data_IF_928506848643
#
_entry.id   IF_928506848643
#
_cell.length_a   1.000
_cell.length_b   1.000
_cell.length_c   1.000
_cell.angle_alpha   90.00
_cell.angle_beta   90.00
_cell.angle_gamma   90.00
#
_symmetry.space_group_name_H-M   'P 1'
#
loop_
_entity.id
_entity.type
_entity.pdbx_description
1 polymer ?
#
# COMPACT_ATOMS: atom_id res chain seq x y z
N UNK A 1 -4.88 -2.45 3.20
CA UNK A 1 -4.96 -2.40 4.94
C UNK A 1 -6.60 -1.59 5.23
N UNK A 2 -6.70 -1.88 6.25
CA UNK A 2 -7.63 -1.35 6.87
C UNK A 2 -8.00 -1.21 8.70
N UNK A 3 -8.53 -0.29 9.33
CA UNK A 3 -8.27 -0.50 10.68
C UNK A 3 -9.90 -0.76 11.04
N UNK A 4 -9.73 -2.20 11.60
CA UNK A 4 -11.68 -2.17 12.41
C UNK A 4 -11.63 -2.55 13.76
N UNK A 5 -13.26 -1.86 13.92
CA UNK A 5 -13.72 -1.95 15.68
C UNK A 5 -13.91 -3.06 15.77
N UNK A 6 -13.37 -4.36 16.80
CA UNK A 6 -13.73 -5.21 17.42
C UNK A 6 -15.32 -5.97 16.99
N UNK A 7 -15.77 -4.99 16.76
CA UNK A 7 -17.48 -5.59 17.09
C UNK A 7 -18.02 -5.59 15.01
N UNK A 8 -17.24 -4.84 14.33
CA UNK A 8 -17.82 -5.13 13.26
C UNK A 8 -16.84 -6.60 12.02
N UNK A 9 -16.57 -7.58 12.70
CA UNK A 9 -16.05 -8.91 12.00
C UNK A 9 -16.92 -9.56 11.68
N UNK A 10 -18.25 -9.81 11.80
CA UNK A 10 -19.19 -10.48 11.50
C UNK A 10 -20.33 -10.70 10.10
N UNK A 11 -19.50 -10.01 9.50
CA UNK A 11 -19.93 -9.13 8.37
C UNK A 11 -20.09 -9.78 6.39
N UNK A 12 -18.69 -10.35 6.23
CA UNK A 12 -18.52 -10.39 4.71
C UNK A 12 -18.24 -12.07 4.63
N UNK A 13 -19.39 -12.92 4.26
CA UNK A 13 -19.42 -14.17 3.31
C UNK A 13 -20.16 -14.03 2.30
N UNK A 14 -20.32 -13.62 1.77
CA UNK A 14 -21.01 -14.21 0.45
C UNK A 14 -20.38 -14.56 -1.11
N UNK A 15 -19.61 -15.53 -1.18
CA UNK A 15 -19.28 -16.22 -1.96
C UNK A 15 -20.09 -16.82 -2.83
N UNK A 16 -20.41 -16.43 -4.17
CA UNK A 16 -21.24 -16.74 -5.18
C UNK A 16 -20.07 -17.06 -6.67
N UNK A 17 -19.02 -17.83 -7.38
CA UNK A 17 -18.79 -17.97 -8.58
C UNK A 17 -19.88 -18.47 -9.68
N UNK A 18 -20.00 -17.63 -10.44
CA UNK A 18 -20.30 -18.05 -11.87
C UNK A 18 -20.06 -17.19 -13.09
N UNK A 19 -19.06 -17.09 -14.08
CA UNK A 19 -19.16 -16.42 -15.22
C UNK A 19 -18.13 -17.84 -16.43
N UNK A 20 -18.33 -18.86 -16.68
CA UNK A 20 -17.50 -19.11 -17.57
C UNK A 20 -17.20 -18.83 -18.83
N UNK A 21 -16.53 -17.79 -19.64
CA UNK A 21 -16.79 -17.47 -20.99
C UNK A 21 -15.13 -17.85 -21.40
N UNK A 22 -15.42 -19.28 -22.38
CA UNK A 22 -15.11 -19.56 -23.28
C UNK A 22 -15.20 -18.75 -24.81
N UNK A 23 -13.46 -18.58 -25.52
CA UNK A 23 -13.36 -17.92 -26.38
C UNK A 23 -12.27 -18.35 -26.95
N UNK A 24 -13.03 -19.77 -28.10
CA UNK A 24 -11.71 -20.35 -29.09
C UNK A 24 -11.59 -19.59 -30.35
N UNK A 25 -10.61 -19.63 -30.60
CA UNK A 25 -10.76 -18.42 -32.41
C UNK A 25 -8.88 -19.39 -32.88
N UNK A 26 -9.45 -20.63 -33.48
CA UNK A 26 -8.65 -20.95 -34.68
C UNK A 26 -8.57 -19.96 -35.52
N UNK A 27 -7.75 -19.68 -36.20
CA UNK A 27 -7.72 -19.02 -37.26
C UNK A 27 -5.73 -20.15 -38.00
N UNK A 28 -6.25 -21.02 -38.74
CA UNK A 28 -5.35 -21.00 -39.17
C UNK A 28 -5.25 -20.52 -41.10
N UNK A 29 -4.13 -20.29 -41.30
CA UNK A 29 -3.79 -19.69 -42.24
C UNK A 29 -2.63 -20.54 -42.95
N UNK A 30 -2.55 -21.42 -43.90
CA UNK A 30 -1.54 -21.91 -44.54
C UNK A 30 -0.64 -20.62 -45.99
N UNK A 31 0.63 -20.93 -45.75
CA UNK A 31 1.43 -20.34 -47.00
C UNK A 31 2.77 -20.90 -47.00
N UNK A 32 3.06 -22.52 -47.45
CA UNK A 32 4.44 -23.02 -47.56
C UNK A 32 4.44 -22.36 -49.31
N UNK A 33 6.08 -21.25 -48.43
CA UNK A 33 6.86 -21.32 -49.63
C UNK A 33 7.90 -21.53 -49.83
N UNK A 34 8.71 -22.89 -50.03
CA UNK A 34 10.10 -23.13 -49.83
C UNK A 34 10.75 -22.64 -50.91
N UNK A 35 11.88 -22.29 -50.98
CA UNK A 35 13.15 -21.69 -51.47
C UNK A 35 13.92 -20.97 -50.77
N UNK A 36 15.50 -21.43 -50.57
CA UNK A 36 16.51 -22.09 -51.46
C UNK A 36 17.64 -21.63 -50.10
N UNK A 37 18.54 -22.85 -50.19
CA UNK A 37 20.19 -22.17 -49.24
C UNK A 37 20.83 -21.64 -49.35
N UNK A 38 20.93 -20.38 -48.69
CA UNK A 38 22.46 -19.62 -48.58
C UNK A 38 23.02 -19.76 -47.50
N UNK A 39 23.98 -20.42 -47.45
CA UNK A 39 24.74 -20.09 -46.17
C UNK A 39 25.05 -19.09 -45.78
N UNK A 40 24.37 -18.47 -44.56
CA UNK A 40 25.52 -17.30 -44.39
C UNK A 40 26.24 -17.32 -42.69
N UNK A 41 27.71 -17.26 -42.93
CA UNK A 41 28.62 -16.88 -41.96
C UNK A 41 28.22 -16.42 -40.73
N UNK A 42 28.19 -16.88 -39.68
CA UNK A 42 28.54 -16.13 -38.56
C UNK A 42 29.21 -14.95 -38.12
N UNK A 43 28.71 -13.67 -38.59
CA UNK A 43 29.22 -12.58 -38.39
C UNK A 43 29.24 -12.52 -37.05
N UNK A 44 30.14 -12.46 -35.98
CA UNK A 44 29.95 -12.44 -34.80
C UNK A 44 29.63 -11.13 -34.84
N UNK A 45 28.52 -10.92 -34.14
CA UNK A 45 27.56 -9.69 -33.17
C UNK A 45 28.42 -10.06 -32.18
N UNK A 46 29.33 -9.26 -31.41
CA UNK A 46 29.63 -9.08 -30.35
C UNK A 46 28.23 -9.17 -29.28
N UNK A 47 27.69 -9.63 -28.91
CA UNK A 47 26.57 -9.89 -27.77
C UNK A 47 27.84 -9.20 -26.47
N UNK A 48 27.67 -7.69 -26.71
CA UNK A 48 27.94 -6.71 -25.43
C UNK A 48 26.85 -6.98 -24.60
N UNK A 49 27.03 -8.08 -23.50
CA UNK A 49 26.17 -8.31 -22.32
C UNK A 49 26.45 -7.04 -21.08
N UNK A 50 25.92 -5.81 -21.72
CA UNK A 50 25.91 -4.71 -21.05
C UNK A 50 24.83 -4.53 -20.34
N UNK A 51 23.50 -5.24 -19.81
CA UNK A 51 22.64 -4.79 -18.87
C UNK A 51 23.74 -4.87 -17.90
N UNK A 52 24.09 -3.51 -17.58
CA UNK A 52 25.03 -3.26 -16.76
C UNK A 52 23.63 -3.49 -15.34
N UNK A 53 23.54 -4.56 -14.39
CA UNK A 53 22.18 -4.83 -13.53
C UNK A 53 22.86 -3.72 -12.38
N UNK A 54 21.29 -2.54 -12.43
CA UNK A 54 21.39 -1.00 -12.18
C UNK A 54 20.87 -1.35 -10.72
N UNK A 55 22.00 -1.26 -9.59
CA UNK A 55 21.52 -1.28 -8.09
C UNK A 55 20.03 -0.29 -8.11
N UNK A 56 19.56 -1.10 -6.88
CA UNK A 56 18.26 0.10 -6.54
C UNK A 56 18.38 1.17 -5.98
N UNK A 57 18.63 2.53 -6.89
CA UNK A 57 19.49 3.65 -6.56
C UNK A 57 18.76 4.36 -4.60
N UNK A 58 17.91 3.95 -4.22
CA UNK A 58 17.45 3.85 -2.86
C UNK A 58 18.53 2.90 -1.84
N UNK A 59 18.79 1.75 -2.16
CA UNK A 59 19.32 1.09 -1.44
C UNK A 59 20.68 0.04 -1.50
N UNK A 60 20.94 0.75 -2.95
CA UNK A 60 22.69 0.29 -3.23
C UNK A 60 22.79 -1.55 -3.37
N UNK A 61 21.54 -2.37 -3.05
CA UNK A 61 21.72 -3.54 -3.34
C UNK A 61 21.15 -3.69 -4.88
N UNK A 62 22.03 -4.89 -5.27
CA UNK A 62 21.82 -5.92 -6.26
C UNK A 62 20.73 -7.17 -6.35
N UNK A 63 19.51 -6.96 -6.93
CA UNK A 63 18.60 -8.26 -6.70
C UNK A 63 18.70 -8.80 -8.04
N UNK A 64 18.68 -9.96 -7.87
CA UNK A 64 19.28 -11.15 -9.18
C UNK A 64 18.21 -11.13 -9.86
N UNK A 65 18.23 -10.61 -11.23
CA UNK A 65 17.31 -10.21 -12.76
C UNK A 65 16.76 -9.24 -12.39
N UNK A 66 17.15 -8.47 -13.38
CA UNK A 66 16.74 -6.85 -13.98
C UNK A 66 15.44 -6.83 -14.06
N UNK A 67 14.24 -7.55 -14.01
CA UNK A 67 12.84 -7.32 -14.09
C UNK A 67 12.02 -6.92 -12.93
N UNK A 68 12.09 -7.45 -12.05
CA UNK A 68 11.41 -7.27 -10.84
C UNK A 68 11.59 -6.24 -9.90
N UNK A 69 10.87 -5.28 -10.66
CA UNK A 69 10.72 -4.01 -9.90
C UNK A 69 10.35 -3.98 -8.87
N UNK A 70 9.01 -5.32 -8.65
CA UNK A 70 8.46 -5.34 -7.29
C UNK A 70 8.87 -5.95 -6.43
N UNK A 71 10.14 -6.64 -6.31
CA UNK A 71 11.17 -7.08 -5.85
C UNK A 71 11.87 -5.82 -4.80
N UNK A 72 12.44 -5.16 -5.72
CA UNK A 72 12.59 -3.70 -5.17
C UNK A 72 11.50 -2.98 -4.39
N UNK A 73 10.75 -2.97 -4.81
CA UNK A 73 9.36 -2.06 -4.33
C UNK A 73 8.87 -3.02 -2.86
N UNK A 74 9.26 -4.10 -2.99
CA UNK A 74 9.04 -4.82 -1.73
C UNK A 74 10.29 -4.43 -0.42
N UNK A 75 11.64 -4.46 -1.18
CA UNK A 75 12.42 -4.14 -0.31
C UNK A 75 12.73 -3.38 0.74
N UNK A 76 11.74 -1.78 -0.60
CA UNK A 76 11.66 -0.34 0.08
C UNK A 76 10.18 -0.39 1.16
N UNK A 77 9.39 -1.42 0.48
CA UNK A 77 8.39 -1.21 1.84
C UNK A 77 8.75 -2.04 3.08
N UNK A 78 9.54 -3.15 3.19
CA UNK A 78 10.38 -3.57 4.20
C UNK A 78 11.23 -2.82 5.07
N UNK A 79 11.87 -2.12 4.48
CA UNK A 79 12.74 -1.40 4.99
C UNK A 79 11.78 0.21 5.63
N UNK A 80 10.77 0.47 4.92
CA UNK A 80 10.36 1.54 5.38
C UNK A 80 9.28 1.13 6.65
N UNK A 81 9.42 0.28 7.48
CA UNK A 81 8.73 -0.31 8.38
C UNK A 81 8.99 0.42 9.21
N UNK A 82 7.83 0.75 10.09
CA UNK A 82 8.24 1.41 11.71
C UNK A 82 8.88 0.36 12.68
N UNK A 83 10.10 0.80 13.16
CA UNK A 83 10.93 -0.04 14.09
C UNK A 83 10.07 -0.58 15.22
N UNK A 84 9.43 0.66 16.01
CA UNK A 84 8.34 0.07 16.89
C UNK A 84 7.39 -1.12 16.96
N UNK A 85 6.30 -0.74 15.91
CA UNK A 85 5.11 -1.54 15.67
C UNK A 85 5.07 -2.73 14.26
N UNK A 86 6.91 -2.49 13.07
CA UNK A 86 6.73 -2.97 12.47
C UNK A 86 5.76 -3.48 11.30
N UNK A 87 4.59 -2.18 11.29
CA UNK A 87 3.51 -1.19 10.18
C UNK A 87 4.23 -0.77 9.33
N UNK A 88 3.99 -0.72 7.93
CA UNK A 88 3.90 0.89 6.86
C UNK A 88 3.10 1.20 7.24
N UNK A 89 3.40 2.54 8.09
CA UNK A 89 1.99 3.72 8.46
C UNK A 89 1.18 4.22 7.31
N UNK A 90 1.95 4.29 5.92
CA UNK A 90 1.25 4.82 5.05
C UNK A 90 0.09 3.90 4.43
N UNK A 91 -0.08 3.20 4.93
CA UNK A 91 -0.56 2.29 4.23
C UNK A 91 -2.27 1.99 5.27
N UNK A 92 -1.94 3.31 6.27
CA UNK A 92 -3.15 2.89 7.36
C UNK A 92 -3.37 4.90 7.38
N UNK A 93 -2.41 5.24 7.12
CA UNK A 93 -2.79 6.64 7.05
C UNK A 93 -4.17 7.14 6.19
N UNK A 94 -4.75 6.65 5.20
CA UNK A 94 -5.93 6.77 4.52
C UNK A 94 -6.96 6.43 6.12
N UNK A 95 -7.35 5.13 6.21
CA UNK A 95 -7.88 5.11 6.96
C UNK A 95 -7.87 6.07 8.14
N UNK A 96 -7.03 6.38 8.97
CA UNK A 96 -6.85 7.42 9.80
C UNK A 96 -7.73 8.82 9.60
N UNK A 97 -7.20 8.72 8.31
CA UNK A 97 -7.84 9.93 7.84
C UNK A 97 -9.68 10.05 8.03
N UNK A 98 -9.82 9.18 7.29
CA UNK A 98 -11.40 8.51 6.98
C UNK A 98 -12.61 8.56 8.50
N UNK A 99 -11.53 7.96 9.41
CA UNK A 99 -12.36 7.23 10.60
C UNK A 99 -12.03 8.20 11.76
N UNK A 100 -10.95 8.92 11.52
CA UNK A 100 -10.54 9.42 12.62
C UNK A 100 -10.17 10.94 12.88
N UNK A 101 -10.52 11.78 11.53
CA UNK A 101 -10.02 13.14 10.84
C UNK A 101 -8.38 13.35 11.59
N UNK A 102 -7.69 12.32 11.38
CA UNK A 102 -6.09 12.66 11.80
C UNK A 102 -5.46 12.57 10.31
N UNK A 103 -4.32 13.46 10.60
CA UNK A 103 -3.71 13.16 8.97
C UNK A 103 -2.67 12.07 8.79
N UNK A 104 -2.25 11.41 9.82
CA UNK A 104 -1.45 10.17 9.48
C UNK A 104 -1.65 9.32 10.66
N UNK A 105 -1.41 8.15 10.19
CA UNK A 105 -1.81 7.09 11.51
C UNK A 105 -0.38 6.93 12.29
N UNK A 106 -1.05 7.39 13.69
CA UNK A 106 -0.27 7.11 15.02
C UNK A 106 -0.14 6.07 15.28
N UNK A 107 0.93 4.95 15.46
CA UNK A 107 1.04 4.11 16.06
C UNK A 107 0.99 4.06 17.85
N UNK A 108 1.41 4.88 18.15
CA UNK A 108 1.48 5.66 19.85
C UNK A 108 -0.27 5.26 20.23
N UNK A 109 -1.28 5.82 19.19
CA UNK A 109 -2.77 5.67 19.58
C UNK A 109 -3.20 4.53 19.61
N UNK A 110 -3.21 4.31 18.50
CA UNK A 110 -3.76 3.31 17.85
C UNK A 110 -2.63 1.69 18.47
N UNK A 111 -1.75 1.86 18.62
CA UNK A 111 -1.05 0.31 19.22
C UNK A 111 -0.21 0.71 20.38
N UNK A 112 -0.57 1.56 21.45
CA UNK A 112 -0.12 1.64 22.91
C UNK A 112 0.74 0.54 23.29
N UNK A 113 0.30 -0.85 23.03
CA UNK A 113 1.34 -2.10 23.56
C UNK A 113 1.23 -2.97 22.31
N UNK A 114 2.32 -3.07 21.72
CA UNK A 114 2.56 -4.01 20.59
C UNK A 114 2.28 -5.33 20.72
N UNK A 115 2.71 -5.68 21.88
CA UNK A 115 2.10 -6.97 22.81
C UNK A 115 0.97 -7.61 22.49
N UNK A 116 -0.01 -6.56 22.65
CA UNK A 116 -1.05 -6.96 22.33
C UNK A 116 -2.18 -6.44 20.61
N UNK A 117 -1.21 -6.53 19.90
CA UNK A 117 -1.64 -6.13 18.63
C UNK A 117 -2.12 -7.49 18.34
N UNK A 118 -3.26 -6.99 17.79
CA UNK A 118 -4.53 -8.03 17.68
C UNK A 118 -4.40 -7.71 15.66
N UNK A 119 -4.22 -8.44 14.74
CA UNK A 119 -4.30 -8.16 13.41
C UNK A 119 -4.84 -9.39 12.46
N UNK A 120 -5.97 -8.89 11.42
CA UNK A 120 -6.85 -10.04 10.60
C UNK A 120 -6.29 -10.08 9.33
N UNK A 121 -5.39 -10.25 8.70
CA UNK A 121 -4.28 -10.22 7.49
C UNK A 121 -3.84 -8.66 7.87
N UNK A 122 -4.15 -7.85 6.73
CA UNK A 122 -3.67 -6.16 6.79
C UNK A 122 -4.57 -5.51 7.57
N UNK A 123 -5.54 -6.13 8.10
CA UNK A 123 -6.33 -4.92 9.59
C UNK A 123 -5.99 -5.06 10.77
N UNK A 124 -5.74 -4.05 11.18
CA UNK A 124 -5.75 -3.51 12.87
C UNK A 124 -6.81 -3.78 13.31
N UNK A 125 -7.21 -5.28 14.48
CA UNK A 125 -8.32 -5.33 15.60
C UNK A 125 -7.79 -4.10 16.58
N UNK A 126 -8.50 -3.43 16.73
CA UNK A 126 -8.69 -2.18 17.72
C UNK A 126 -9.27 -3.33 19.08
N UNK A 127 -9.04 -2.65 20.44
CA UNK A 127 -9.44 -3.20 21.28
C UNK A 127 -10.48 -1.75 21.88
N UNK A 128 -11.60 -2.56 23.08
CA UNK A 128 -12.35 -1.23 22.94
C UNK A 128 -12.23 -0.26 23.27
N UNK A 129 -10.82 -0.32 24.61
CA UNK A 129 -10.16 0.75 25.42
C UNK A 129 -9.00 1.51 24.65
N UNK A 130 -8.88 1.59 23.16
CA UNK A 130 -8.04 1.74 22.61
C UNK A 130 -8.98 2.42 21.86
N UNK A 131 -10.01 1.92 21.18
CA UNK A 131 -11.26 3.11 20.51
C UNK A 131 -11.92 4.08 21.44
N UNK A 132 -11.97 4.08 22.71
CA UNK A 132 -12.73 5.32 23.48
C UNK A 132 -11.36 6.28 23.99
N UNK A 133 -10.01 5.69 24.26
CA UNK A 133 -9.08 6.88 23.81
C UNK A 133 -8.97 7.60 22.43
N UNK A 134 -8.89 7.15 21.52
CA UNK A 134 -9.42 7.95 20.32
C UNK A 134 -10.48 8.39 20.07
N UNK A 135 -11.33 8.19 20.18
CA UNK A 135 -13.04 8.97 20.04
C UNK A 135 -12.46 10.32 21.65
N UNK A 136 -12.30 10.16 22.90
CA UNK A 136 -11.92 11.27 23.42
C UNK A 136 -11.34 11.76 22.75
N UNK A 137 -9.60 11.62 22.45
CA UNK A 137 -8.74 12.69 21.18
C UNK A 137 -9.42 13.19 20.33
N UNK A 138 -10.34 12.87 19.17
CA UNK A 138 -11.19 13.28 18.52
C UNK A 138 -12.21 14.29 19.10
N UNK A 139 -12.80 14.64 19.88
CA UNK A 139 -13.35 14.86 20.43
C UNK A 139 -12.98 16.17 20.78
N UNK A 140 -11.45 15.98 21.80
CA UNK A 140 -10.68 16.71 22.19
C UNK A 140 -10.36 18.17 21.04
N UNK A 141 -10.43 17.81 20.08
CA UNK A 141 -9.46 18.49 18.61
C UNK A 141 -10.74 19.10 18.17
N UNK A 142 -11.57 18.51 18.18
CA UNK A 142 -12.61 18.85 17.82
C UNK A 142 -13.20 20.61 19.00
N UNK A 143 -13.35 20.10 19.93
CA UNK A 143 -13.10 21.18 20.90
C UNK A 143 -12.43 22.03 20.73
N UNK A 144 -11.30 22.10 20.61
CA UNK A 144 -9.65 22.77 20.32
C UNK A 144 -9.85 23.65 18.99
N UNK A 145 -10.29 23.22 17.89
CA UNK A 145 -10.68 23.30 16.68
C UNK A 145 -11.96 24.97 16.84
N UNK A 146 -12.94 24.18 17.55
CA UNK A 146 -14.59 25.38 17.95
C UNK A 146 -13.87 26.52 18.39
N UNK A 147 -12.99 26.30 19.44
CA UNK A 147 -12.53 27.63 20.89
C UNK A 147 -11.65 28.49 19.93
N UNK A 148 -10.69 28.06 18.91
CA UNK A 148 -9.61 29.32 18.20
C UNK A 148 -10.73 29.67 16.83
N UNK A 149 -11.23 29.09 15.66
CA UNK A 149 -12.48 29.55 15.34
C UNK A 149 -12.99 30.64 15.88
N UNK A 150 -13.35 30.43 17.39
CA UNK A 150 -14.29 31.73 18.06
C UNK A 150 -13.13 32.83 18.10
N UNK A 151 -12.29 32.41 18.74
CA UNK A 151 -11.68 33.49 19.02
C UNK A 151 -10.66 34.09 17.76
N UNK A 152 -10.79 33.59 16.35
CA UNK A 152 -10.50 34.45 14.89
C UNK A 152 -11.47 35.22 14.71
N UNK A 153 -12.95 35.06 15.09
CA UNK A 153 -14.10 35.44 14.59
C UNK A 153 -14.00 36.69 15.69
N UNK A 154 -13.62 36.61 17.04
CA UNK A 154 -13.78 37.48 17.97
C UNK A 154 -12.62 39.11 17.73
N UNK A 155 -11.24 38.45 17.44
CA UNK A 155 -10.69 39.06 16.71
C UNK A 155 -10.76 40.04 15.61
N UNK A 156 -11.65 39.18 14.35
CA UNK A 156 -12.05 39.79 13.20
C UNK A 156 -12.98 40.58 13.04
N UNK A 157 -14.24 40.56 14.28
CA UNK A 157 -15.16 41.61 14.64
C UNK A 157 -14.66 42.51 15.45
N UNK A 158 -13.64 42.60 16.52
CA UNK A 158 -13.16 43.60 16.90
C UNK A 158 -12.13 44.73 16.23
N UNK A 159 -11.98 44.51 14.97
CA UNK A 159 -11.51 45.45 14.00
C UNK A 159 -12.54 46.28 13.23
N UNK A 160 -13.76 46.36 13.62
CA UNK A 160 -15.16 46.55 12.77
C UNK A 160 -15.74 48.00 13.06
#
# INVERSE_FOLDING_TARGET
MKVVRAMEEELESEVAPDSEMTMDSEMALDSEMALDSVEMVPNSVEVVPDSVESPCSRYGTFHANDDDGEACFQARRRAHRCARCGLLHEDYNLTAWILHDMENFDCEMYIPDVEKLEMNGETIILPEHIQKKLDEHIEKMKQGAMEDAKKDQEISNGFN
#
